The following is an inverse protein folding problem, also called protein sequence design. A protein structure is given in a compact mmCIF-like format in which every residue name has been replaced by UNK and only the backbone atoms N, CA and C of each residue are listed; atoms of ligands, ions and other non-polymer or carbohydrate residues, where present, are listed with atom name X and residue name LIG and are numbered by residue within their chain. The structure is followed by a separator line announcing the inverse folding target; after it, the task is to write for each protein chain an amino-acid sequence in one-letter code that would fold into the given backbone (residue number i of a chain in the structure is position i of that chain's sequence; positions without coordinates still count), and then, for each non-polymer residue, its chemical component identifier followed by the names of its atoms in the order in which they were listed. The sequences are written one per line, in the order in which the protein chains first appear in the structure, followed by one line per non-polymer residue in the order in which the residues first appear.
data_IF_926786776109
#
_entry.id   IF_926786776109
#
_cell.length_a   1.000
_cell.length_b   1.000
_cell.length_c   1.000
_cell.angle_alpha   90.00
_cell.angle_beta   90.00
_cell.angle_gamma   90.00
#
_symmetry.space_group_name_H-M   'P 1'
#
loop_
_entity.id
_entity.type
_entity.pdbx_description
1 polymer ?
#
# COMPACT_ATOMS: atom_id res chain seq x y z
N UNK A 1 2.46 9.62 16.37
CA UNK A 1 3.54 10.13 15.82
C UNK A 1 3.93 11.50 16.05
N UNK A 2 4.68 11.59 16.55
CA UNK A 2 4.80 13.54 16.68
C UNK A 2 5.91 13.89 15.87
N UNK A 3 6.40 14.35 14.92
CA UNK A 3 7.74 14.81 13.94
C UNK A 3 7.49 16.24 14.12
N UNK A 4 8.69 16.53 14.92
CA UNK A 4 9.43 18.28 15.11
C UNK A 4 10.98 18.24 14.24
N UNK A 5 10.64 19.26 13.35
CA UNK A 5 11.62 19.88 12.43
C UNK A 5 11.66 21.01 12.26
N UNK A 6 13.06 21.61 12.20
CA UNK A 6 13.23 22.90 11.91
C UNK A 6 14.04 23.49 10.69
N UNK A 7 13.89 22.49 9.78
CA UNK A 7 14.21 22.60 8.38
C UNK A 7 13.83 21.41 7.06
N UNK A 8 13.91 21.73 5.95
CA UNK A 8 13.79 21.06 5.01
C UNK A 8 14.67 19.90 4.70
N UNK A 9 13.68 18.83 4.50
CA UNK A 9 14.30 17.23 4.50
C UNK A 9 15.11 17.20 3.30
N UNK A 10 16.62 17.10 3.59
CA UNK A 10 17.43 17.21 2.25
C UNK A 10 17.83 15.34 1.81
N UNK A 11 17.31 14.73 2.20
CA UNK A 11 17.34 13.14 1.80
C UNK A 11 16.80 12.55 0.28
N UNK A 12 17.74 12.40 -0.36
CA UNK A 12 17.08 12.00 -1.86
C UNK A 12 17.40 10.97 -2.23
N UNK A 13 16.76 9.87 -3.01
CA UNK A 13 15.65 10.74 -3.87
C UNK A 13 14.30 10.26 -3.41
N UNK A 14 13.98 10.15 -1.98
CA UNK A 14 12.48 10.03 -1.56
C UNK A 14 11.84 11.07 -1.34
N UNK A 15 10.63 11.24 -1.39
CA UNK A 15 9.42 12.19 -1.14
C UNK A 15 9.14 11.79 0.28
N UNK A 16 9.49 12.91 1.22
CA UNK A 16 8.83 12.39 2.57
C UNK A 16 7.16 12.32 3.11
N UNK A 17 6.40 12.80 1.71
CA UNK A 17 5.11 13.06 1.92
C UNK A 17 4.75 11.41 1.40
N UNK A 18 5.33 11.00 0.29
CA UNK A 18 5.16 9.86 -0.04
C UNK A 18 5.45 8.58 1.16
N UNK A 19 6.67 8.86 1.18
CA UNK A 19 7.00 8.04 2.57
C UNK A 19 6.11 7.71 3.91
N UNK A 20 5.36 8.93 4.29
CA UNK A 20 4.56 9.28 5.13
C UNK A 20 2.93 8.50 4.43
N UNK A 21 2.34 8.66 3.19
CA UNK A 21 1.39 7.56 2.84
C UNK A 21 1.63 6.36 3.15
N UNK A 22 2.85 6.05 2.49
CA UNK A 22 3.59 4.47 2.78
C UNK A 22 3.21 3.72 4.33
N UNK A 23 3.96 4.48 4.94
CA UNK A 23 4.03 4.24 6.57
C UNK A 23 2.10 4.08 7.16
N UNK A 24 1.48 5.09 6.67
CA UNK A 24 -0.30 5.00 6.64
C UNK A 24 -0.44 3.78 6.54
N UNK A 25 -0.26 3.85 5.14
CA UNK A 25 -1.25 2.56 4.44
C UNK A 25 -0.80 0.87 5.38
N UNK A 26 0.75 1.15 5.82
CA UNK A 26 1.28 -0.33 6.86
C UNK A 26 0.94 -0.55 8.35
N UNK A 27 0.98 0.81 8.77
CA UNK A 27 0.44 0.82 10.32
C UNK A 27 -1.23 1.04 10.62
N UNK A 28 -1.52 0.89 11.63
CA UNK A 28 -3.03 0.66 12.27
C UNK A 28 -3.41 1.79 12.71
N UNK A 29 -4.21 2.68 11.89
CA UNK A 29 -4.58 3.84 12.62
C UNK A 29 -3.62 4.98 12.73
N UNK A 30 -2.43 4.46 12.14
CA UNK A 30 -0.62 5.70 12.23
C UNK A 30 -1.30 7.09 12.00
N UNK A 31 -1.30 7.66 12.84
CA UNK A 31 -1.41 9.20 12.69
C UNK A 31 0.28 9.98 13.11
N UNK A 32 0.53 10.89 12.19
CA UNK A 32 1.51 11.55 12.15
C UNK A 32 0.94 13.28 12.10
N UNK A 33 1.51 13.72 13.51
CA UNK A 33 1.51 15.08 13.66
C UNK A 33 2.52 16.12 13.67
N UNK A 34 2.96 17.20 12.99
CA UNK A 34 4.12 17.57 12.62
C UNK A 34 4.07 18.57 13.09
N UNK A 35 4.94 19.34 13.88
CA UNK A 35 5.61 20.21 14.40
C UNK A 35 6.79 21.25 13.99
N UNK A 36 6.48 22.25 12.83
CA UNK A 36 7.37 23.37 12.07
C UNK A 36 8.24 24.33 13.65
N UNK A 37 9.42 24.56 13.60
CA UNK A 37 9.71 25.62 14.47
C UNK A 37 10.30 26.51 13.32
N UNK A 38 9.31 27.50 12.69
CA UNK A 38 10.13 28.75 12.44
C UNK A 38 10.47 28.18 11.06
N UNK A 39 9.42 27.27 10.31
CA UNK A 39 9.83 26.53 8.60
C UNK A 39 9.54 27.82 7.44
N UNK A 40 10.58 28.17 6.81
CA UNK A 40 10.24 28.52 5.34
C UNK A 40 8.51 27.80 4.85
N UNK A 41 7.99 28.34 3.89
CA UNK A 41 7.22 28.09 3.16
C UNK A 41 7.22 26.52 2.67
N UNK A 42 8.26 26.12 2.25
CA UNK A 42 8.73 24.94 1.32
C UNK A 42 8.74 23.86 2.70
N UNK A 43 9.48 23.90 3.60
CA UNK A 43 9.15 22.99 5.00
C UNK A 43 7.56 23.17 5.56
N UNK A 44 7.03 23.92 5.77
CA UNK A 44 5.97 24.12 5.51
C UNK A 44 4.55 22.95 4.90
N UNK A 45 5.21 23.53 3.62
CA UNK A 45 4.57 22.79 3.05
C UNK A 45 5.05 20.75 3.01
N UNK A 46 5.59 20.82 3.09
CA UNK A 46 6.34 19.25 3.09
C UNK A 46 6.03 19.10 4.45
N UNK A 47 5.66 19.82 5.69
CA UNK A 47 5.44 19.04 6.97
C UNK A 47 3.62 18.71 6.81
N UNK A 48 2.98 19.84 6.39
CA UNK A 48 1.94 19.76 5.94
C UNK A 48 1.20 18.57 5.31
N UNK A 49 1.95 18.16 4.45
CA UNK A 49 1.74 17.34 3.57
C UNK A 49 1.75 15.95 4.81
N UNK A 50 3.30 15.32 5.10
CA UNK A 50 3.28 14.67 6.02
C UNK A 50 1.98 14.01 7.19
N UNK A 51 1.50 15.65 7.25
CA UNK A 51 0.45 15.23 8.76
C UNK A 51 -0.82 15.04 8.34
N UNK A 52 -1.53 15.38 6.85
CA UNK A 52 -2.52 15.31 6.00
C UNK A 52 -2.47 13.73 5.70
N UNK A 53 -1.47 13.48 5.04
CA UNK A 53 -1.16 12.22 4.63
C UNK A 53 -1.65 11.10 5.52
N UNK A 54 -1.06 11.38 6.98
CA UNK A 54 -1.74 10.27 8.06
C UNK A 54 -2.80 10.62 8.70
N UNK A 55 -3.82 11.78 8.06
CA UNK A 55 -4.58 12.40 8.89
C UNK A 55 -4.18 12.61 10.54
N UNK A 56 -2.82 13.18 10.37
CA UNK A 56 -2.66 14.41 11.72
C UNK A 56 -2.55 15.64 11.42
N UNK A 57 -2.36 16.70 12.13
CA UNK A 57 -2.22 18.06 12.47
C UNK A 57 -1.14 18.31 12.09
N UNK A 58 -0.78 19.70 11.44
CA UNK A 58 0.35 20.67 11.05
C UNK A 58 0.42 21.44 12.31
N UNK A 59 1.53 22.09 13.05
CA UNK A 59 1.44 23.17 13.66
C UNK A 59 2.28 24.00 13.56
N UNK A 60 2.66 25.08 13.35
CA UNK A 60 3.75 25.93 13.23
C UNK A 60 4.17 26.56 14.54
N UNK A 61 5.10 26.68 15.10
CA UNK A 61 6.11 26.96 16.67
C UNK A 61 6.68 28.00 16.23
N UNK A 62 7.02 28.85 17.14
CA UNK A 62 7.62 30.11 17.32
C UNK A 62 8.50 30.38 19.01
N UNK A 63 7.63 29.76 19.45
CA UNK A 63 8.14 29.72 21.10
C UNK A 63 7.97 28.56 22.39
N UNK A 64 8.78 28.50 22.57
CA UNK A 64 9.02 26.99 24.12
C UNK A 64 7.76 27.06 24.59
N UNK A 65 7.32 27.75 25.03
CA UNK A 65 5.70 27.55 25.72
C UNK A 65 4.40 27.25 25.06
N UNK A 66 4.48 27.46 23.54
CA UNK A 66 3.61 27.04 22.57
C UNK A 66 3.85 25.65 21.76
N UNK A 67 5.55 25.10 21.91
CA UNK A 67 5.73 23.82 21.88
C UNK A 67 5.25 23.04 22.90
N UNK A 68 5.56 23.14 24.18
CA UNK A 68 5.22 22.39 25.29
C UNK A 68 4.04 21.86 25.59
N UNK A 69 3.12 23.28 25.30
CA UNK A 69 1.49 23.11 25.08
C UNK A 69 1.18 22.09 24.09
N UNK A 70 1.42 22.43 23.11
CA UNK A 70 0.81 21.72 21.92
C UNK A 70 1.37 20.03 22.32
N UNK A 71 2.44 19.83 22.45
CA UNK A 71 2.65 18.40 22.90
C UNK A 71 2.20 18.11 23.34
N UNK A 72 2.04 18.89 25.02
CA UNK A 72 0.67 18.05 25.77
C UNK A 72 -0.32 17.86 25.09
N UNK A 73 -1.26 18.81 24.52
CA UNK A 73 -1.87 18.40 23.92
C UNK A 73 -2.17 16.98 23.10
N UNK A 74 -1.13 17.09 22.71
CA UNK A 74 -0.69 15.44 21.11
C UNK A 74 -0.84 14.31 22.22
N UNK A 75 -0.21 14.19 23.50
CA UNK A 75 -0.45 13.14 24.65
C UNK A 75 -1.39 13.02 24.64
N UNK A 76 -2.45 14.17 25.29
CA UNK A 76 -3.67 13.99 25.74
C UNK A 76 -4.46 13.32 24.73
N UNK A 77 -4.26 13.67 23.64
CA UNK A 77 -4.98 12.58 22.09
C UNK A 77 -4.69 11.73 21.83
N UNK A 78 -3.17 11.03 21.91
CA UNK A 78 -2.81 9.88 22.08
C UNK A 78 -3.45 8.79 23.09
N UNK A 79 -4.12 9.34 24.21
CA UNK A 79 -4.76 8.88 25.19
C UNK A 79 -5.96 8.30 25.44
N UNK A 80 -6.60 9.38 24.10
CA UNK A 80 -8.19 9.07 23.78
C UNK A 80 -8.40 7.62 23.39
N UNK A 81 -9.40 7.02 24.11
CA UNK A 81 -9.79 5.48 23.82
C UNK A 81 -9.49 4.92 22.28
N UNK A 82 -9.34 3.75 22.40
CA UNK A 82 -8.83 3.03 20.97
C UNK A 82 -10.32 2.91 20.52
N UNK A 83 -10.26 2.99 19.55
CA UNK A 83 -11.41 2.12 18.61
C UNK A 83 -11.92 0.82 18.78
N UNK A 84 -13.00 0.59 19.03
CA UNK A 84 -13.30 -0.47 19.20
C UNK A 84 -13.82 -1.37 17.49
N UNK A 85 -12.54 -2.26 17.20
CA UNK A 85 -13.06 -2.93 15.98
C UNK A 85 -14.34 -3.77 16.39
N UNK A 86 -14.58 -3.63 14.85
CA UNK A 86 -16.07 -4.06 14.54
C UNK A 86 -15.54 -5.71 14.07
N UNK A 87 -16.45 -7.16 15.01
CA UNK A 87 -16.34 -8.34 13.86
C UNK A 87 -17.12 -8.21 12.78
N UNK A 88 -16.14 -8.97 11.83
CA UNK A 88 -16.75 -9.23 10.46
C UNK A 88 -16.42 -10.57 10.35
N UNK A 89 -16.84 -11.05 9.37
CA UNK A 89 -16.14 -12.73 8.52
C UNK A 89 -16.28 -12.17 7.10
N UNK A 90 -15.06 -12.09 6.53
CA UNK A 90 -14.25 -12.44 5.19
C UNK A 90 -15.21 -13.76 4.24
N UNK A 91 -15.25 -13.56 2.66
CA UNK A 91 -15.73 -14.56 2.21
C UNK A 91 -14.46 -15.37 1.80
N UNK A 92 -15.09 -16.76 1.22
CA UNK A 92 -13.91 -17.16 0.43
C UNK A 92 -13.41 -16.65 -0.84
N UNK A 93 -14.25 -15.99 -1.39
CA UNK A 93 -14.56 -15.42 -2.72
C UNK A 93 -14.80 -13.42 -2.75
N UNK A 94 -14.26 -12.64 -3.93
CA UNK A 94 -14.88 -11.68 -4.07
C UNK A 94 -16.41 -11.13 -3.78
N UNK A 95 -16.99 -12.46 -4.88
CA UNK A 95 -18.93 -12.32 -5.03
C UNK A 95 -19.33 -12.56 -3.70
N UNK A 96 -18.92 -12.98 -2.68
CA UNK A 96 -19.72 -12.78 -1.41
C UNK A 96 -19.24 -12.30 -0.34
N UNK A 97 -18.33 -11.75 -0.42
CA UNK A 97 -17.67 -10.68 0.51
C UNK A 97 -18.09 -9.65 1.17
N UNK A 98 -18.41 -9.17 2.44
CA UNK A 98 -18.98 -8.12 2.80
C UNK A 98 -18.36 -6.60 2.26
N UNK A 99 -18.71 -5.98 2.03
CA UNK A 99 -18.39 -4.11 2.13
C UNK A 99 -18.00 -3.82 3.20
N UNK A 100 -16.58 -3.18 3.54
CA UNK A 100 -16.21 -2.79 4.68
C UNK A 100 -16.35 -1.27 4.04
N UNK A 101 -15.80 -0.24 5.30
CA UNK A 101 -15.75 1.45 4.86
C UNK A 101 -14.80 1.90 5.74
N UNK A 102 -14.72 2.39 5.79
CA UNK A 102 -13.35 3.04 6.99
C UNK A 102 -13.98 2.45 8.14
N UNK A 103 -12.62 1.95 8.77
CA UNK A 103 -12.64 1.41 10.20
C UNK A 103 -11.74 0.29 10.33
N UNK A 104 -11.81 -0.08 11.25
CA UNK A 104 -11.07 -1.41 11.92
C UNK A 104 -12.02 -2.48 12.39
N UNK A 105 -11.47 -3.52 12.42
CA UNK A 105 -11.87 -4.76 11.90
C UNK A 105 -11.11 -6.19 12.50
N UNK A 106 -12.16 -6.95 12.81
CA UNK A 106 -11.39 -8.23 13.55
C UNK A 106 -12.10 -9.93 12.49
N UNK A 107 -11.31 -10.70 12.32
CA UNK A 107 -11.77 -11.76 11.66
C UNK A 107 -11.23 -12.56 12.23
N UNK A 108 -11.04 -14.03 11.50
CA UNK A 108 -10.28 -15.18 11.92
C UNK A 108 -9.75 -15.80 10.46
N UNK A 109 -8.81 -15.60 10.81
CA UNK A 109 -7.97 -16.54 9.14
C UNK A 109 -7.82 -18.03 9.22
N UNK A 110 -8.47 -18.52 8.35
CA UNK A 110 -8.49 -20.06 8.36
C UNK A 110 -6.86 -20.71 7.30
N UNK A 111 -6.31 -21.54 8.24
CA UNK A 111 -4.83 -21.53 8.20
C UNK A 111 -4.77 -22.53 6.43
N UNK A 112 -3.78 -21.64 5.80
CA UNK A 112 -3.77 -21.88 4.08
C UNK A 112 -4.73 -21.01 3.34
N UNK A 113 -5.98 -20.68 3.86
CA UNK A 113 -6.75 -20.16 2.92
C UNK A 113 -6.83 -18.88 2.91
N UNK A 114 -7.69 -18.26 1.89
CA UNK A 114 -7.47 -16.73 1.68
C UNK A 114 -8.99 -16.02 2.23
N UNK A 115 -9.10 -15.13 2.59
CA UNK A 115 -10.10 -14.06 2.92
C UNK A 115 -10.20 -13.23 2.07
N UNK A 116 -11.74 -12.81 1.54
CA UNK A 116 -12.00 -11.22 0.80
C UNK A 116 -12.83 -10.28 1.27
N UNK A 117 -12.49 -9.17 1.28
CA UNK A 117 -13.47 -8.22 1.57
C UNK A 117 -13.53 -7.61 0.53
N UNK A 118 -14.86 -6.48 0.43
CA UNK A 118 -14.70 -5.43 -0.67
C UNK A 118 -14.86 -4.14 -0.07
N UNK A 119 -14.11 -2.81 -0.77
CA UNK A 119 -14.17 -1.68 -0.46
C UNK A 119 -14.78 -0.97 -2.01
N UNK A 120 -15.51 -0.18 -1.58
CA UNK A 120 -15.79 0.71 -2.92
C UNK A 120 -15.10 2.07 -2.68
N UNK A 121 -14.05 2.37 -3.82
CA UNK A 121 -13.46 3.43 -4.05
C UNK A 121 -13.67 4.72 -5.01
N UNK A 122 -13.59 5.51 -4.49
CA UNK A 122 -13.92 7.00 -5.47
C UNK A 122 -12.73 7.15 -6.44
N UNK A 123 -13.05 7.81 -7.98
CA UNK A 123 -11.94 8.59 -8.43
C UNK A 123 -11.50 9.50 -7.42
N UNK A 124 -10.08 10.10 -8.17
CA UNK A 124 -9.74 10.71 -6.89
C UNK A 124 -9.33 10.59 -5.74
N UNK A 125 -9.96 9.23 -4.98
CA UNK A 125 -9.33 8.75 -3.50
C UNK A 125 -8.21 7.31 -3.82
N UNK A 126 -7.64 7.51 -2.70
CA UNK A 126 -6.85 6.31 -2.07
C UNK A 126 -7.03 5.25 -0.92
N UNK A 127 -7.57 4.23 -0.91
CA UNK A 127 -7.67 3.03 -0.41
C UNK A 127 -6.41 3.01 0.44
N UNK A 128 -6.10 2.73 1.50
CA UNK A 128 -4.89 2.31 2.30
C UNK A 128 -6.05 1.03 3.07
N UNK A 129 -4.96 -0.07 2.92
CA UNK A 129 -5.63 -1.19 3.80
C UNK A 129 -4.53 -1.60 4.37
N UNK A 130 -4.05 -2.60 5.52
CA UNK A 130 -3.68 -3.22 6.78
C UNK A 130 -4.12 -4.19 6.90
N UNK A 131 -3.58 -5.36 7.42
CA UNK A 131 -4.03 -6.17 8.16
C UNK A 131 -2.84 -7.25 8.92
N UNK A 132 -3.30 -7.15 10.67
CA UNK A 132 -1.90 -7.93 11.07
C UNK A 132 -2.76 -9.23 11.89
N UNK A 133 -2.10 -10.48 11.57
CA UNK A 133 -2.23 -11.56 11.80
C UNK A 133 -1.82 -12.28 13.47
N UNK A 134 -2.38 -11.99 14.30
CA UNK A 134 -2.08 -12.99 15.97
C UNK A 134 -1.61 -14.22 15.62
N UNK A 135 -0.39 -15.06 16.11
CA UNK A 135 -0.41 -16.72 16.31
C UNK A 135 -0.83 -16.66 17.72
N UNK A 136 -2.15 -16.86 18.16
CA UNK A 136 -2.64 -17.88 19.51
C UNK A 136 -2.37 -18.89 19.80
N UNK A 137 -1.39 -19.80 19.38
CA UNK A 137 -1.26 -20.99 19.17
C UNK A 137 0.16 -21.47 18.16
N UNK A 138 1.01 -22.64 18.52
CA UNK A 138 1.53 -23.18 17.75
C UNK A 138 1.04 -22.81 16.88
N UNK A 139 2.70 -22.28 15.51
CA UNK A 139 2.36 -22.25 14.50
C UNK A 139 3.62 -23.23 13.44
N UNK A 140 3.62 -23.28 12.08
CA UNK A 140 4.90 -23.94 12.08
C UNK A 140 5.80 -22.73 11.55
N UNK A 141 7.32 -22.98 11.65
CA UNK A 141 8.14 -21.80 11.28
C UNK A 141 7.70 -20.76 10.24
N UNK A 142 7.63 -21.81 8.91
CA UNK A 142 7.31 -21.40 7.60
C UNK A 142 6.13 -21.06 7.00
N UNK A 143 6.11 -19.30 7.73
CA UNK A 143 4.55 -18.80 7.23
C UNK A 143 4.95 -18.03 6.88
N UNK A 144 3.31 -16.94 5.96
CA UNK A 144 3.62 -15.63 5.92
C UNK A 144 2.19 -15.42 5.18
N UNK A 145 2.10 -14.16 5.57
CA UNK A 145 0.68 -13.22 5.08
C UNK A 145 0.93 -12.11 4.21
N UNK A 146 0.01 -12.13 2.84
CA UNK A 146 0.12 -11.76 1.48
C UNK A 146 -1.10 -10.87 1.24
N UNK A 147 -1.51 -9.66 1.44
CA UNK A 147 -2.23 -8.93 1.26
C UNK A 147 -2.32 -8.21 -0.21
N UNK A 148 -3.75 -7.97 -0.86
CA UNK A 148 -3.38 -7.78 -2.50
C UNK A 148 -4.97 -7.45 -2.40
N UNK A 149 -4.83 -5.92 -3.42
CA UNK A 149 -6.38 -5.44 -3.76
C UNK A 149 -6.57 -5.84 -5.51
N UNK A 150 -7.52 -6.63 -5.86
CA UNK A 150 -7.68 -7.30 -6.85
C UNK A 150 -9.45 -6.87 -7.42
N UNK A 151 -9.65 -6.85 -8.45
CA UNK A 151 -10.68 -6.12 -9.38
C UNK A 151 -11.79 -7.44 -8.81
N UNK A 152 -13.38 -7.34 -8.98
CA UNK A 152 -14.28 -8.15 -8.59
C UNK A 152 -13.67 -9.66 -9.74
N UNK A 153 -13.06 -9.22 -10.47
CA UNK A 153 -13.04 -10.32 -11.78
C UNK A 153 -11.55 -11.22 -10.94
N UNK A 154 -10.74 -10.82 -9.62
CA UNK A 154 -9.88 -11.60 -9.66
C UNK A 154 -8.69 -10.86 -10.25
N UNK A 155 -8.61 -9.70 -11.11
CA UNK A 155 -7.40 -9.40 -11.68
C UNK A 155 -6.90 -8.78 -10.47
N UNK A 156 -5.39 -8.86 -10.02
CA UNK A 156 -4.35 -7.76 -9.23
C UNK A 156 -4.11 -6.47 -9.80
N UNK A 157 -4.88 -5.55 -8.93
CA UNK A 157 -4.29 -4.32 -9.00
C UNK A 157 -3.24 -3.69 -8.41
N UNK A 158 -3.36 -3.93 -7.36
CA UNK A 158 -1.85 -3.94 -6.21
C UNK A 158 -1.29 -4.95 -5.14
N UNK A 159 -0.55 -5.02 -4.76
CA UNK A 159 -0.30 -5.92 -3.49
C UNK A 159 0.67 -5.27 -2.43
N UNK A 160 0.46 -5.66 -1.35
CA UNK A 160 1.49 -5.35 0.03
C UNK A 160 2.67 -6.13 -0.22
N UNK A 161 3.89 -5.96 0.74
CA UNK A 161 4.80 -6.64 0.63
C UNK A 161 4.30 -8.10 1.13
N UNK A 162 4.81 -9.48 0.79
CA UNK A 162 4.73 -10.33 1.46
C UNK A 162 5.57 -10.32 3.07
N UNK A 163 4.65 -11.02 4.28
CA UNK A 163 5.96 -10.74 5.49
C UNK A 163 5.57 -12.33 6.03
N UNK A 164 6.19 -12.59 6.78
CA UNK A 164 6.61 -13.58 7.64
C UNK A 164 7.59 -14.32 7.51
N UNK A 165 8.69 -14.90 8.24
CA UNK A 165 9.37 -16.33 8.65
C UNK A 165 9.72 -16.36 9.97
N UNK A 166 8.28 -17.09 10.51
CA UNK A 166 7.89 -17.74 11.63
C UNK A 166 8.73 -17.54 13.20
N UNK A 167 8.71 -16.28 13.38
CA UNK A 167 9.49 -16.19 14.18
C UNK A 167 9.06 -14.75 14.90
N UNK A 168 7.78 -14.22 15.19
CA UNK A 168 6.93 -12.99 15.39
C UNK A 168 5.72 -13.72 15.59
N UNK A 169 5.08 -13.27 17.15
CA UNK A 169 3.24 -13.64 17.23
C UNK A 169 2.41 -12.77 16.54
N UNK A 170 3.02 -12.03 15.70
CA UNK A 170 1.96 -11.19 15.06
C UNK A 170 3.12 -10.59 13.81
N UNK A 171 2.05 -10.69 12.73
CA UNK A 171 2.59 -10.45 11.76
C UNK A 171 1.96 -9.49 10.74
N UNK A 172 2.21 -8.55 10.24
CA UNK A 172 1.68 -6.74 9.66
C UNK A 172 1.99 -7.14 8.43
N UNK A 173 1.08 -6.71 7.20
CA UNK A 173 1.27 -5.78 6.07
C UNK A 173 -0.01 -5.34 5.64
N UNK A 174 0.56 -4.69 4.69
CA UNK A 174 -0.67 -3.49 4.10
C UNK A 174 -0.06 -2.90 2.50
N UNK A 175 -1.16 -2.41 2.09
CA UNK A 175 -1.26 -1.64 0.65
C UNK A 175 -1.40 -0.07 0.51
N UNK A 176 -1.55 0.42 -0.55
CA UNK A 176 -2.12 1.45 -0.91
C UNK A 176 -2.44 1.33 -2.40
N UNK A 177 -3.72 2.24 -2.60
CA UNK A 177 -4.34 2.12 -4.00
C UNK A 177 -4.84 3.53 -4.02
N UNK A 178 -3.65 4.31 -4.82
CA UNK A 178 -4.60 5.73 -5.03
C UNK A 178 -5.19 5.51 -6.48
N UNK A 179 -6.38 5.64 -6.51
CA UNK A 179 -7.36 5.95 -7.77
C UNK A 179 -7.31 6.98 -8.17
N UNK A 180 -7.17 7.36 -9.65
CA UNK A 180 -7.17 8.16 -10.85
C UNK A 180 -8.06 8.96 -10.62
N UNK A 181 -8.11 10.83 -10.62
CA UNK A 181 -9.06 11.29 -10.93
C UNK A 181 -10.18 11.26 -12.23
N UNK A 182 -11.40 11.32 -12.23
CA UNK A 182 -12.30 10.67 -13.43
C UNK A 182 -12.33 12.11 -14.10
N UNK A 183 -12.40 12.59 -15.70
CA UNK A 183 -12.71 13.75 -16.51
C UNK A 183 -14.50 13.40 -15.95
N UNK A 184 -14.90 12.43 -15.76
CA UNK A 184 -16.69 12.06 -15.64
C UNK A 184 -16.80 12.80 -13.81
N UNK A 185 -17.30 13.99 -13.01
CA UNK A 185 -17.97 14.12 -12.33
C UNK A 185 -18.66 12.94 -11.42
N UNK A 186 -19.82 12.02 -12.55
CA UNK A 186 -20.66 10.97 -12.32
C UNK A 186 -20.02 10.07 -11.95
N UNK A 187 -18.26 9.86 -12.40
CA UNK A 187 -17.88 8.10 -12.75
C UNK A 187 -18.50 7.26 -11.17
N UNK A 188 -18.61 6.21 -11.26
CA UNK A 188 -19.30 5.26 -10.18
C UNK A 188 -17.74 5.22 -9.60
N UNK A 189 -17.92 4.55 -8.27
CA UNK A 189 -16.90 4.06 -7.00
C UNK A 189 -16.61 2.80 -7.73
N UNK A 190 -15.36 2.54 -8.12
CA UNK A 190 -14.88 1.10 -8.32
C UNK A 190 -15.08 -0.35 -7.24
N UNK A 191 -15.11 -1.13 -7.33
CA UNK A 191 -15.52 -1.98 -6.17
C UNK A 191 -14.23 -2.63 -6.07
N UNK A 192 -12.93 -2.46 -5.41
CA UNK A 192 -11.73 -3.24 -4.30
C UNK A 192 -12.23 -4.33 -3.97
N UNK A 193 -11.54 -5.68 -4.51
CA UNK A 193 -11.73 -6.74 -3.33
C UNK A 193 -10.13 -6.80 -2.87
N UNK A 194 -10.31 -6.46 -1.48
CA UNK A 194 -9.13 -7.14 -0.32
C UNK A 194 -9.02 -8.58 -0.28
N UNK A 195 -7.81 -9.15 -0.94
CA UNK A 195 -7.81 -10.75 -0.36
C UNK A 195 -6.38 -10.40 0.18
N UNK A 196 -6.78 -11.27 1.35
CA UNK A 196 -5.56 -11.81 2.47
C UNK A 196 -5.47 -13.27 2.58
N UNK A 197 -4.11 -13.53 2.20
CA UNK A 197 -3.71 -14.92 1.88
C UNK A 197 -2.58 -15.51 3.10
N UNK A 198 -2.90 -16.48 3.31
CA UNK A 198 -1.73 -17.24 4.63
C UNK A 198 -1.17 -18.53 4.17
N UNK A 199 0.04 -18.91 4.17
CA UNK A 199 0.52 -20.07 4.48
C UNK A 199 0.70 -20.54 5.71
N UNK A 200 -0.17 -20.37 6.72
CA UNK A 200 0.15 -20.75 7.71
C UNK A 200 -0.27 -22.72 7.88
N UNK A 201 0.60 -23.29 8.58
CA UNK A 201 0.51 -24.65 8.79
C UNK A 201 0.39 -25.02 10.24
N UNK A 202 -0.35 -25.80 11.14
CA UNK A 202 -0.23 -26.27 12.20
C UNK A 202 0.97 -27.40 12.68
N UNK A 203 1.32 -27.50 14.13
CA UNK A 203 2.19 -28.71 14.71
C UNK A 203 1.35 -29.53 14.76
N UNK A 204 1.69 -30.73 14.61
CA UNK A 204 1.31 -31.94 14.75
C UNK A 204 0.41 -31.78 16.30
N UNK A 205 -0.88 -32.16 15.99
CA UNK A 205 -1.34 -31.96 17.49
C UNK A 205 -2.53 -30.61 17.75
N UNK A 206 -1.49 -30.20 17.13
CA UNK A 206 -2.10 -28.44 17.13
C UNK A 206 -3.48 -27.75 16.12
N UNK A 207 -4.57 -27.69 16.99
CA UNK A 207 -6.39 -27.36 16.61
C UNK A 207 -6.23 -26.01 15.39
N UNK A 208 -6.26 -26.23 14.59
CA UNK A 208 -6.35 -25.42 13.70
C UNK A 208 -7.46 -24.24 13.11
N UNK A 209 -8.85 -24.64 14.02
CA UNK A 209 -10.25 -24.36 14.38
C UNK A 209 -10.76 -23.47 15.46
N UNK A 210 -10.79 -22.77 16.08
CA UNK A 210 -11.14 -21.67 15.17
C UNK A 210 -10.03 -20.94 14.16
N UNK A 211 -10.06 -20.29 13.04
CA UNK A 211 -8.36 -19.82 12.70
C UNK A 211 -8.07 -18.65 13.77
N UNK A 212 -6.75 -18.51 12.52
CA UNK A 212 -6.02 -17.34 13.87
C UNK A 212 -6.78 -16.13 13.83
N UNK A 213 -6.28 -15.57 15.05
CA UNK A 213 -6.79 -13.81 15.30
C UNK A 213 -6.67 -12.75 13.72
N UNK A 214 -7.32 -12.04 13.10
CA UNK A 214 -6.72 -10.99 12.11
C UNK A 214 -7.65 -9.48 12.17
N UNK A 215 -6.98 -8.93 12.39
CA UNK A 215 -7.37 -7.42 12.65
C UNK A 215 -6.91 -6.50 11.39
N UNK A 216 -7.95 -5.87 10.73
CA UNK A 216 -8.21 -5.45 9.25
C UNK A 216 -7.97 -3.94 9.33
N UNK A 217 -7.28 -3.16 9.22
CA UNK A 217 -7.75 -1.94 8.96
C UNK A 217 -8.26 -1.65 7.40
N UNK A 218 -9.08 -0.73 6.89
CA UNK A 218 -9.42 -0.02 5.98
C UNK A 218 -9.49 1.18 6.22
N UNK A 219 -9.23 2.18 5.10
CA UNK A 219 -9.09 3.56 5.61
C UNK A 219 -9.39 3.87 3.66
N UNK A 220 -10.48 5.02 4.03
CA UNK A 220 -10.26 5.44 2.44
C UNK A 220 -10.27 7.35 2.63
N UNK A 221 -9.29 7.87 1.59
CA UNK A 221 -8.91 9.53 2.01
C UNK A 221 -8.99 9.74 0.61
N UNK A 222 -8.90 11.19 0.57
CA UNK A 222 -8.35 11.95 -0.37
C UNK A 222 -6.96 11.62 -1.59
N UNK A 223 -6.69 11.01 -2.49
CA UNK A 223 -5.67 10.55 -3.46
C UNK A 223 -4.55 11.54 -3.44
N UNK A 224 -3.68 11.05 -3.32
CA UNK A 224 -2.57 12.36 -3.84
C UNK A 224 -2.84 13.04 -5.29
N UNK A 225 -2.28 14.53 -5.28
CA UNK A 225 -2.38 14.74 -6.82
C UNK A 225 -1.89 14.38 -7.63
N UNK A 226 -2.30 14.22 -9.20
CA UNK A 226 -1.99 13.33 -9.85
C UNK A 226 -1.71 11.83 -9.59
N UNK A 227 -2.79 10.99 -9.31
CA UNK A 227 -2.55 9.75 -9.20
C UNK A 227 -2.70 9.22 -10.16
N UNK A 228 -2.08 8.00 -10.12
CA UNK A 228 -2.48 6.88 -11.35
C UNK A 228 -2.91 5.73 -10.71
N UNK A 229 -4.10 5.10 -11.13
CA UNK A 229 -4.71 3.55 -10.97
C UNK A 229 -3.89 2.41 -11.78
N UNK A 230 -2.30 2.71 -12.06
CA UNK A 230 -2.01 2.08 -13.24
C UNK A 230 -1.21 1.17 -11.96
N UNK A 231 -1.36 -0.54 -11.74
CA UNK A 231 -0.80 -1.19 -11.45
C UNK A 231 0.31 -1.65 -11.35
N UNK A 232 1.10 -1.18 -9.92
CA UNK A 232 2.50 -1.14 -9.78
C UNK A 232 3.33 -2.39 -10.28
N UNK A 233 2.78 -3.56 -10.72
CA UNK A 233 3.09 -4.69 -11.67
C UNK A 233 2.40 -4.69 -13.21
N UNK A 234 2.06 -3.83 -13.35
CA UNK A 234 1.33 -3.44 -15.06
C UNK A 234 2.53 -2.64 -15.92
N UNK A 235 2.80 -3.16 -17.14
CA UNK A 235 3.33 -2.87 -18.05
C UNK A 235 3.34 -1.67 -18.20
N UNK A 236 2.49 -0.72 -18.20
CA UNK A 236 1.76 0.59 -17.97
C UNK A 236 2.54 1.16 -19.18
N UNK A 237 3.46 1.79 -19.32
CA UNK A 237 4.18 2.51 -20.62
C UNK A 237 5.09 1.63 -21.07
N UNK A 238 5.34 0.07 -20.95
CA UNK A 238 6.26 -0.52 -21.01
C UNK A 238 6.04 -1.31 -22.14
N UNK A 239 4.73 -1.41 -22.70
CA UNK A 239 4.34 -1.45 -23.98
C UNK A 239 5.19 -1.08 -24.87
N UNK A 240 5.71 0.18 -25.10
CA UNK A 240 6.25 1.23 -25.99
C UNK A 240 7.74 0.32 -26.13
N UNK A 241 8.07 -0.17 -24.70
CA UNK A 241 9.41 -0.19 -24.78
C UNK A 241 9.86 -1.33 -24.75
N UNK A 242 8.77 -2.66 -25.30
CA UNK A 242 8.76 -3.51 -25.70
C UNK A 242 8.89 -3.66 -27.61
N UNK A 243 7.54 -2.94 -27.80
CA UNK A 243 7.27 -2.11 -29.40
C UNK A 243 8.93 -1.75 -29.97
N UNK A 244 8.97 -0.47 -28.93
CA UNK A 244 10.75 -0.17 -29.53
C UNK A 244 11.73 -1.28 -29.96
N UNK A 245 11.65 -2.12 -28.71
CA UNK A 245 12.73 -3.35 -28.46
C UNK A 245 12.45 -4.24 -30.11
N UNK A 246 11.46 -4.73 -30.10
CA UNK A 246 10.84 -5.38 -31.39
C UNK A 246 11.34 -4.79 -32.60
N UNK A 247 11.41 -3.34 -32.84
CA UNK A 247 11.48 -2.23 -33.88
C UNK A 247 12.66 -2.48 -33.90
N UNK A 248 13.32 -2.56 -32.94
CA UNK A 248 15.05 -2.19 -33.26
C UNK A 248 15.75 -3.21 -33.64
N UNK A 249 15.03 -4.80 -32.75
CA UNK A 249 16.13 -6.00 -33.42
C UNK A 249 15.60 -6.35 -34.82
N UNK A 250 14.12 -5.86 -35.29
CA UNK A 250 13.70 -6.40 -36.60
C UNK A 250 14.70 -5.72 -37.35
N UNK A 251 15.13 -4.04 -37.18
CA UNK A 251 15.67 -3.12 -38.24
C UNK A 251 17.39 -3.75 -37.81
N UNK A 252 17.62 -3.89 -36.74
CA UNK A 252 19.04 -4.72 -36.52
C UNK A 252 18.89 -6.36 -37.59
N UNK A 253 18.34 -7.00 -37.35
CA UNK A 253 18.18 -8.41 -38.10
C UNK A 253 17.90 -7.99 -39.87
N UNK A 254 17.37 -6.84 -40.10
CA UNK A 254 17.35 -6.69 -41.76
C UNK A 254 18.63 -5.74 -42.04
N UNK A 255 19.11 -5.08 -41.51
CA UNK A 255 20.96 -4.81 -41.68
C UNK A 255 21.64 -5.95 -41.77
N UNK A 256 21.61 -7.04 -40.42
CA UNK A 256 22.64 -7.92 -40.85
C UNK A 256 22.32 -8.56 -41.81
N UNK A 257 21.30 -8.94 -42.36
CA UNK A 257 20.38 -9.85 -43.73
C UNK A 257 21.40 -9.42 -45.14
N UNK A 258 21.24 -8.04 -44.78
CA UNK A 258 21.52 -7.25 -46.05
C UNK A 258 23.13 -7.04 -46.05
N UNK A 259 23.97 -6.68 -44.91
CA UNK A 259 24.84 -6.64 -45.25
C UNK A 259 25.91 -8.06 -44.79
N UNK A 260 25.19 -9.40 -44.62
CA UNK A 260 26.04 -10.52 -44.89
C UNK A 260 25.24 -11.15 -46.77
N UNK A 261 24.55 -10.49 -46.91
CA UNK A 261 24.41 -10.81 -48.13
C UNK A 261 25.74 -10.61 -49.37
N UNK A 262 25.68 -8.89 -48.66
CA UNK A 262 27.02 -8.41 -49.39
C UNK A 262 28.64 -9.23 -49.07
N UNK A 263 28.69 -9.32 -48.41
CA UNK A 263 29.88 -9.99 -47.72
C UNK A 263 30.13 -11.79 -48.49
N UNK A 264 28.76 -12.65 -48.94
CA UNK A 264 29.26 -13.62 -49.41
C UNK A 264 29.06 -13.34 -51.71
N UNK A 265 28.80 -11.98 -51.44
CA UNK A 265 29.38 -11.79 -52.95
C UNK A 265 30.49 -11.62 -53.24
N UNK A 266 31.50 -11.06 -52.58
CA UNK A 266 32.79 -10.71 -52.42
C UNK A 266 33.56 -12.17 -52.06
N UNK A 267 33.41 -13.36 -52.05
CA UNK A 267 33.98 -14.03 -52.29
C UNK A 267 33.53 -15.43 -53.22
N UNK A 268 32.50 -14.78 -54.33
CA UNK A 268 32.52 -15.93 -55.34
C UNK A 268 33.23 -15.67 -56.65
N UNK A 269 34.04 -14.67 -56.83
CA UNK A 269 35.18 -13.99 -57.85
C UNK A 269 36.49 -14.77 -57.20
N UNK A 270 36.64 -15.89 -57.64
CA UNK A 270 38.03 -16.28 -58.06
C UNK A 270 37.56 -17.61 -58.40
#
# INVERSE_FOLDING_TARGET
IVLISDGEDTCQPLDPCEVAREIAAKGIGLTIDTLGLVPDAKTRDQLSCIADATGGTYTSVQHKEELSDRVGQLVDRAADPVVTPVATEGAAQCAGAPTLKSGLYTDREEFGKQRFYRVDVNPGQELRASVSVGADREVNPDYGVLMRAVTVHGREIVRGEGTGNGRTDVISTGLRYPKAESDDDNAPAETVCLQVTNSFSAASGVKTTPGLPLELTVDVVDGPDKASDVASFGLGRGWWLLGALVLTGFVAGLLWGWLSRWRLAVWRTN
#
